data_IF_612615400470
#
_entry.id   IF_612615400470
#
_cell.length_a   1.000
_cell.length_b   1.000
_cell.length_c   1.000
_cell.angle_alpha   90.00
_cell.angle_beta   90.00
_cell.angle_gamma   90.00
#
_symmetry.space_group_name_H-M   'P 1'
#
loop_
_entity.id
_entity.type
_entity.pdbx_description
1 polymer ?
#
# COMPACT_ATOMS: atom_id res chain seq x y z
N UNK A 1 7.59 -6.46 4.21
CA UNK A 1 6.51 -5.47 4.09
C UNK A 1 6.26 -4.42 5.30
N UNK A 2 6.58 -4.76 6.67
CA UNK A 2 6.63 -4.09 7.62
C UNK A 2 7.98 -2.83 7.82
N UNK A 3 9.15 -3.50 7.42
CA UNK A 3 10.45 -2.92 7.19
C UNK A 3 10.10 -1.33 6.19
N UNK A 4 9.43 -1.13 5.08
CA UNK A 4 9.35 -0.20 3.79
C UNK A 4 8.45 0.43 4.89
N UNK A 5 7.58 0.17 5.44
CA UNK A 5 6.06 1.24 5.76
C UNK A 5 7.08 1.99 7.00
N UNK A 6 7.71 1.48 8.22
CA UNK A 6 8.52 2.08 8.73
C UNK A 6 9.60 2.88 8.42
N UNK A 7 10.54 2.58 7.49
CA UNK A 7 11.01 3.56 6.77
C UNK A 7 10.49 4.90 5.72
N UNK A 8 9.39 4.36 5.59
CA UNK A 8 8.45 5.20 4.51
C UNK A 8 8.01 6.49 5.50
N UNK A 9 7.29 5.82 6.67
CA UNK A 9 6.99 7.04 7.91
C UNK A 9 8.20 7.81 8.56
N UNK A 10 9.37 7.32 8.82
CA UNK A 10 10.25 7.79 8.94
C UNK A 10 10.90 9.19 8.14
N UNK A 11 11.08 8.82 6.62
CA UNK A 11 11.39 9.89 5.92
C UNK A 11 10.64 10.51 5.44
N UNK A 12 9.38 10.31 5.98
CA UNK A 12 8.12 11.66 5.45
C UNK A 12 8.07 11.92 6.91
N UNK A 13 8.80 12.03 8.00
CA UNK A 13 8.59 12.17 9.48
C UNK A 13 6.61 12.21 10.04
N UNK A 14 6.42 11.37 9.35
CA UNK A 14 4.45 11.22 10.29
C UNK A 14 4.48 9.44 10.52
N UNK A 15 3.42 9.57 12.01
CA UNK A 15 3.24 8.37 12.10
C UNK A 15 2.88 7.38 11.00
N UNK A 16 3.15 6.13 11.49
CA UNK A 16 2.38 4.76 11.17
C UNK A 16 1.30 4.18 11.99
N UNK A 17 0.22 4.48 11.18
CA UNK A 17 -1.05 3.87 12.12
C UNK A 17 -1.17 2.22 11.16
N UNK A 18 -1.45 1.49 11.75
CA UNK A 18 -1.29 0.38 11.20
C UNK A 18 -3.17 0.21 10.65
N UNK A 19 -3.24 -0.44 10.27
CA UNK A 19 -5.01 -0.69 9.41
C UNK A 19 -5.68 -1.22 10.78
N UNK A 20 -5.20 -1.91 11.63
CA UNK A 20 -6.11 -2.50 12.70
C UNK A 20 -6.49 -1.38 13.85
N UNK A 21 -5.64 -0.65 13.72
CA UNK A 21 -6.20 0.88 14.83
C UNK A 21 -7.07 1.51 14.17
N UNK A 22 -7.89 1.44 12.42
CA UNK A 22 -8.33 2.19 11.65
C UNK A 22 -9.76 1.26 11.73
N UNK A 23 -10.60 0.52 12.14
CA UNK A 23 -11.17 -0.73 12.09
C UNK A 23 -12.76 -0.27 12.87
N UNK A 24 -12.32 1.07 12.48
CA UNK A 24 -14.13 1.73 13.13
C UNK A 24 -13.84 2.95 12.31
N UNK A 25 -14.89 3.35 11.34
CA UNK A 25 -15.16 4.76 11.07
C UNK A 25 -14.93 5.91 11.71
N UNK A 26 -15.16 5.72 12.97
CA UNK A 26 -14.50 6.88 14.39
C UNK A 26 -13.17 6.82 14.24
N UNK A 27 -12.33 5.97 14.11
CA UNK A 27 -10.57 5.85 14.49
C UNK A 27 -10.07 6.96 12.53
N UNK A 28 -10.93 7.09 11.83
CA UNK A 28 -10.91 7.68 10.89
C UNK A 28 -10.60 9.05 11.22
N UNK A 29 -11.62 9.92 12.47
CA UNK A 29 -11.27 11.05 12.71
C UNK A 29 -10.08 11.39 13.67
N UNK A 30 -9.63 10.40 13.93
CA UNK A 30 -8.16 10.55 14.46
C UNK A 30 -7.16 10.24 13.51
N UNK A 31 -7.31 9.94 12.51
CA UNK A 31 -6.04 10.59 11.00
C UNK A 31 -6.17 11.71 10.79
N UNK A 32 -7.13 12.25 10.92
CA UNK A 32 -7.19 14.13 10.52
C UNK A 32 -6.69 14.90 11.71
N UNK A 33 -6.39 13.86 12.68
CA UNK A 33 -5.64 14.29 14.32
C UNK A 33 -3.85 14.74 13.94
N UNK A 34 -3.39 14.31 12.54
CA UNK A 34 -2.47 13.60 12.43
C UNK A 34 -2.24 14.92 10.98
N UNK A 35 -0.89 15.96 10.90
CA UNK A 35 -0.47 16.44 9.85
C UNK A 35 0.09 15.71 8.75
N UNK A 36 0.10 14.34 9.05
CA UNK A 36 -0.41 13.53 7.88
C UNK A 36 0.38 11.96 8.51
N UNK A 37 0.27 10.76 7.73
CA UNK A 37 -0.16 9.54 8.33
C UNK A 37 0.40 8.34 7.03
N UNK A 38 0.99 7.03 7.56
CA UNK A 38 1.24 6.46 6.19
C UNK A 38 0.20 4.69 6.75
N UNK A 39 -0.51 4.10 5.90
CA UNK A 39 -1.09 3.01 6.88
C UNK A 39 -0.93 1.91 5.45
N UNK A 40 -1.49 0.75 5.65
CA UNK A 40 -1.49 -0.33 5.03
C UNK A 40 -2.88 -0.60 4.77
N UNK A 41 -3.42 -0.92 3.64
CA UNK A 41 -4.90 -1.08 3.43
C UNK A 41 -4.58 -3.02 2.34
N UNK A 42 -4.67 -3.62 3.54
CA UNK A 42 -4.91 -5.32 3.26
C UNK A 42 -6.89 -5.83 3.08
N UNK A 43 -7.85 -4.92 3.37
CA UNK A 43 -9.07 -5.30 3.37
C UNK A 43 -10.20 -4.40 2.67
N UNK A 44 -10.92 -4.46 2.13
CA UNK A 44 -11.86 -3.72 1.73
C UNK A 44 -12.43 -2.68 2.10
N UNK A 45 -13.12 -2.74 3.86
CA UNK A 45 -13.99 -2.11 4.21
C UNK A 45 -13.52 -0.48 4.34
N UNK A 46 -11.95 -0.75 5.16
CA UNK A 46 -11.99 0.45 5.30
C UNK A 46 -10.80 1.64 4.22
N UNK A 47 -10.83 1.14 2.90
CA UNK A 47 -10.57 1.05 1.83
C UNK A 47 -11.01 2.12 1.38
N UNK A 48 -12.14 2.44 1.06
CA UNK A 48 -13.21 4.07 0.42
C UNK A 48 -12.78 4.96 1.26
N UNK A 49 -12.76 4.81 2.57
CA UNK A 49 -12.53 6.03 3.56
C UNK A 49 -11.30 6.49 3.87
N UNK A 50 -10.45 5.61 3.27
CA UNK A 50 -9.16 6.12 3.14
C UNK A 50 -8.43 6.68 1.87
N UNK A 51 -8.64 6.17 0.70
CA UNK A 51 -8.68 6.59 -0.21
C UNK A 51 -9.50 8.24 -0.42
N UNK A 52 -10.85 8.47 -0.20
CA UNK A 52 -11.03 9.67 0.23
C UNK A 52 -9.94 11.11 1.01
N UNK A 53 -9.06 10.50 1.84
CA UNK A 53 -8.23 11.11 2.24
C UNK A 53 -6.62 10.77 2.17
N UNK A 54 -6.57 10.17 1.17
CA UNK A 54 -4.93 9.81 0.79
C UNK A 54 -4.70 10.59 0.04
N UNK A 55 -3.28 11.28 -0.17
CA UNK A 55 -2.79 12.37 -1.45
C UNK A 55 -1.64 11.17 -2.33
N UNK A 56 -1.49 10.07 -1.86
CA UNK A 56 -0.82 8.92 -2.31
C UNK A 56 -0.99 8.01 -1.98
N UNK A 57 -1.67 7.09 -3.43
CA UNK A 57 -1.50 5.43 -3.20
C UNK A 57 -0.35 4.92 -3.71
N UNK A 58 0.90 4.14 -2.90
CA UNK A 58 1.73 3.18 -2.98
C UNK A 58 1.83 1.84 -3.06
N UNK A 59 1.79 1.10 -4.23
CA UNK A 59 1.56 -0.43 -3.87
C UNK A 59 2.90 -0.83 -4.68
N UNK A 60 3.08 -1.50 -3.85
CA UNK A 60 4.26 -2.50 -3.55
C UNK A 60 4.23 -3.96 -3.84
N UNK A 61 4.56 -4.69 -5.11
CA UNK A 61 4.55 -5.92 -5.31
C UNK A 61 6.24 -6.30 -5.12
N UNK A 62 5.79 -7.67 -4.22
CA UNK A 62 7.50 -8.04 -4.03
C UNK A 62 8.12 -9.04 -5.27
N UNK A 63 7.51 -9.14 -6.30
CA UNK A 63 7.93 -10.24 -7.43
C UNK A 63 7.79 -8.95 -8.45
N UNK A 64 9.12 -8.84 -9.77
CA UNK A 64 8.92 -8.21 -10.72
C UNK A 64 8.19 -9.06 -12.01
N UNK A 65 6.97 -8.41 -12.47
CA UNK A 65 6.14 -9.38 -13.19
C UNK A 65 6.99 -9.80 -14.40
N UNK A 66 6.63 -10.72 -14.88
CA UNK A 66 7.13 -11.53 -16.01
C UNK A 66 8.55 -11.85 -15.87
N UNK A 67 8.82 -12.13 -14.33
CA UNK A 67 10.39 -13.05 -14.61
C UNK A 67 10.16 -14.78 -14.11
N UNK A 68 11.27 -15.61 -14.12
CA UNK A 68 10.85 -16.55 -14.57
C UNK A 68 10.81 -17.09 -12.97
N UNK A 69 11.44 -16.05 -11.67
CA UNK A 69 11.07 -16.24 -10.27
C UNK A 69 9.80 -15.76 -9.52
N UNK A 70 9.34 -14.99 -10.28
CA UNK A 70 7.64 -14.40 -9.95
C UNK A 70 6.67 -15.45 -10.56
N UNK A 71 6.98 -16.00 -11.96
CA UNK A 71 5.73 -16.89 -12.53
C UNK A 71 6.16 -18.50 -11.39
N UNK A 72 7.62 -18.68 -11.25
CA UNK A 72 6.83 -19.95 -10.10
C UNK A 72 6.55 -19.73 -8.80
N UNK A 73 6.80 -18.55 -7.85
CA UNK A 73 6.41 -18.53 -6.83
C UNK A 73 4.67 -17.66 -6.73
N UNK A 74 4.65 -17.08 -7.66
CA UNK A 74 2.76 -17.22 -8.10
C UNK A 74 2.29 -18.66 -8.17
N UNK A 75 2.71 -19.29 -9.20
CA UNK A 75 2.58 -21.13 -9.42
C UNK A 75 2.11 -21.69 -7.86
N UNK A 76 3.48 -21.27 -7.46
CA UNK A 76 3.70 -22.29 -5.87
C UNK A 76 2.65 -21.76 -5.00
N UNK A 77 2.57 -20.02 -4.89
CA UNK A 77 1.53 -19.91 -3.81
C UNK A 77 0.11 -20.10 -4.47
N UNK A 78 -0.58 -20.10 -5.37
CA UNK A 78 -1.57 -20.90 -5.95
C UNK A 78 -2.13 -21.62 -5.80
N UNK A 79 -1.31 -23.16 -5.81
CA UNK A 79 -1.10 -24.42 -5.14
C UNK A 79 -1.57 -24.61 -3.97
N UNK A 80 -0.86 -23.39 -2.86
CA UNK A 80 -1.10 -24.00 -1.36
C UNK A 80 -2.15 -22.52 -1.06
N UNK A 81 -3.21 -21.72 -1.75
CA UNK A 81 -3.76 -20.68 -1.25
C UNK A 81 -5.13 -21.64 -1.60
N UNK A 82 -5.70 -22.07 -0.24
CA UNK A 82 -6.94 -22.38 -0.92
C UNK A 82 -8.18 -21.38 0.09
N UNK A 83 -7.09 -20.35 0.11
CA UNK A 83 -7.24 -18.67 0.73
C UNK A 83 -7.85 -18.00 -0.14
N UNK A 84 -8.80 -16.62 -0.05
CA UNK A 84 -8.86 -15.69 -1.09
C UNK A 84 -8.10 -14.83 -1.06
N UNK A 85 -7.66 -14.61 -2.24
CA UNK A 85 -6.40 -13.70 -2.39
C UNK A 85 -7.24 -12.31 -2.57
N UNK A 86 -6.57 -10.95 -1.79
CA UNK A 86 -6.87 -10.03 -1.64
C UNK A 86 -7.43 -9.55 -3.36
N UNK A 87 -8.49 -8.78 -3.93
CA UNK A 87 -9.07 -8.58 -4.88
C UNK A 87 -8.49 -6.92 -4.83
N UNK A 88 -7.33 -6.81 -5.80
CA UNK A 88 -6.36 -5.77 -6.05
C UNK A 88 -7.12 -5.36 -7.54
N UNK A 89 -7.98 -5.42 -8.27
CA UNK A 89 -8.20 -4.99 -9.76
C UNK A 89 -8.47 -3.80 -9.24
N UNK A 90 -9.21 -3.47 -8.33
CA UNK A 90 -9.41 -1.61 -7.73
C UNK A 90 -8.39 -0.95 -7.86
N UNK A 91 -7.06 -0.79 -7.62
CA UNK A 91 -6.09 -0.41 -7.75
C UNK A 91 -5.69 0.34 -9.52
N UNK A 92 -6.15 -0.33 -10.38
CA UNK A 92 -6.00 -0.22 -11.71
C UNK A 92 -7.36 1.39 -11.90
N UNK A 93 -8.11 1.00 -11.51
CA UNK A 93 -9.82 2.08 -11.12
C UNK A 93 -9.43 3.33 -10.39
N UNK A 94 -8.32 3.34 -9.59
CA UNK A 94 -7.89 4.50 -8.44
C UNK A 94 -7.75 6.32 -9.42
N UNK A 95 -6.95 5.81 -10.28
CA UNK A 95 -7.29 7.43 -10.95
C UNK A 95 -8.80 7.64 -11.83
N UNK A 96 -9.49 6.32 -11.97
CA UNK A 96 -10.97 7.08 -12.64
C UNK A 96 -11.83 7.75 -11.41
N UNK A 97 -11.69 6.45 -9.90
CA UNK A 97 -12.38 6.76 -9.07
C UNK A 97 -12.15 8.17 -8.73
N UNK A 98 -10.63 8.08 -8.33
CA UNK A 98 -10.30 9.68 -7.22
C UNK A 98 -8.78 10.15 -8.25
N UNK A 99 -9.39 10.97 -9.12
CA UNK A 99 -8.30 11.59 -9.80
C UNK A 99 -7.34 12.47 -9.63
N UNK A 100 -7.64 12.87 -7.70
CA UNK A 100 -6.92 13.52 -7.24
C UNK A 100 -5.73 12.74 -6.59
N UNK A 101 -5.68 11.44 -6.59
CA UNK A 101 -5.15 10.83 -5.56
C UNK A 101 -3.74 10.29 -6.73
N UNK A 102 -2.39 10.45 -6.40
CA UNK A 102 -1.58 10.42 -6.72
C UNK A 102 -1.25 8.76 -6.65
N UNK A 103 -0.45 7.57 -7.36
CA UNK A 103 -0.72 6.47 -7.82
C UNK A 103 0.56 6.45 -8.31
N UNK A 104 1.62 5.27 -6.91
CA UNK A 104 2.65 4.79 -7.81
C UNK A 104 2.83 3.46 -7.30
N UNK A 105 3.17 2.41 -7.98
CA UNK A 105 3.93 1.26 -8.40
C UNK A 105 5.00 0.70 -7.89
N UNK A 106 5.48 0.35 -7.22
CA UNK A 106 6.90 -0.26 -7.02
C UNK A 106 7.06 -1.60 -7.06
N UNK A 107 7.73 -1.69 -8.37
CA UNK A 107 8.00 -3.53 -8.43
C UNK A 107 9.31 -4.11 -7.81
N UNK A 108 9.11 -4.58 -6.55
CA UNK A 108 10.23 -5.23 -6.33
C UNK A 108 10.93 -4.75 -5.12
N UNK A 109 11.53 -5.37 -4.32
CA UNK A 109 12.70 -4.34 -2.85
C UNK A 109 13.60 -3.37 -3.72
N UNK A 110 14.21 -3.60 -4.89
CA UNK A 110 15.37 -2.42 -5.70
C UNK A 110 14.79 -0.93 -5.93
N UNK A 111 13.05 -0.96 -6.41
CA UNK A 111 12.15 0.06 -7.14
C UNK A 111 11.71 0.66 -5.50
N UNK A 112 11.39 -0.26 -4.67
CA UNK A 112 11.00 0.50 -3.84
C UNK A 112 12.10 0.76 -3.29
N UNK A 113 13.34 0.23 -2.50
CA UNK A 113 14.12 1.31 -1.85
C UNK A 113 15.29 2.25 -2.44
N UNK A 114 15.15 2.34 -3.87
CA UNK A 114 15.37 3.32 -5.13
C UNK A 114 14.60 4.77 -4.50
N UNK A 115 12.79 4.34 -5.00
CA UNK A 115 11.97 5.39 -4.37
C UNK A 115 12.09 6.58 -2.79
N UNK A 116 12.42 5.63 -2.12
CA UNK A 116 12.68 5.79 -0.92
C UNK A 116 13.86 7.05 -0.48
N UNK A 117 14.77 6.38 -1.11
CA UNK A 117 16.13 7.06 -1.49
C UNK A 117 15.74 8.80 -2.14
N UNK A 118 15.06 8.79 -3.28
CA UNK A 118 15.02 9.94 -3.76
C UNK A 118 14.05 10.60 -3.12
N UNK A 119 13.31 10.69 -2.02
CA UNK A 119 12.49 11.23 -1.37
C UNK A 119 13.32 11.60 -0.41
N UNK A 120 14.16 11.16 0.28
CA UNK A 120 15.43 11.63 1.46
C UNK A 120 15.90 12.54 0.66
N UNK A 121 16.31 12.50 -0.51
CA UNK A 121 17.50 13.76 -1.17
C UNK A 121 16.99 15.53 -1.74
#
# INVERSE_FOLDING_TARGET
>A
MTSFLERLAAVLDVPLVPLAELADPSDADHLASFDGWVTTSEYDDPRALLLDRADLVVHVTHEEPGTLRGLVRRTVRRMRADGSEPDLTWLATISESHPDVAFTHLAGPTAAAAWLAALSA
#
